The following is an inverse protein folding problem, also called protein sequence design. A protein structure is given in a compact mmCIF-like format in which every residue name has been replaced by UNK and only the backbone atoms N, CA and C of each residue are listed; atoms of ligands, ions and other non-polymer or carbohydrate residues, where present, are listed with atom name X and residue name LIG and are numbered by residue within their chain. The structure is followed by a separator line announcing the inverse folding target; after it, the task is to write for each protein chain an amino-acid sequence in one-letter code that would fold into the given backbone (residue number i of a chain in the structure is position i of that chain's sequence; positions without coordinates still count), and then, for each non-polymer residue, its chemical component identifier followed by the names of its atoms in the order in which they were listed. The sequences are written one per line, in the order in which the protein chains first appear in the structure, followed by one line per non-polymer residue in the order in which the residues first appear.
data_IF_269857721524
#
_entry.id   IF_269857721524
#
_cell.length_a   1.000
_cell.length_b   1.000
_cell.length_c   1.000
_cell.angle_alpha   90.00
_cell.angle_beta   90.00
_cell.angle_gamma   90.00
#
_symmetry.space_group_name_H-M   'P 1'
#
loop_
_entity.id
_entity.type
_entity.pdbx_description
1 polymer ?
#
# COMPACT_ATOMS: atom_id res chain seq x y z
N UNK A 1 -9.85 15.27 16.54
CA UNK A 1 -10.42 14.45 15.45
C UNK A 1 -10.15 15.13 13.58
N UNK A 2 -10.05 16.03 13.17
CA UNK A 2 -9.83 16.85 11.75
C UNK A 2 -8.79 16.45 11.77
N UNK A 3 -7.46 16.16 12.19
CA UNK A 3 -6.23 15.78 11.59
C UNK A 3 -5.93 14.43 11.57
N UNK A 4 -7.04 13.10 12.03
CA UNK A 4 -6.66 12.49 11.65
C UNK A 4 -7.24 12.15 10.67
N UNK A 5 -8.45 12.37 10.36
CA UNK A 5 -8.66 11.82 8.61
C UNK A 5 -8.07 12.63 7.54
N UNK A 6 -7.27 14.03 7.83
CA UNK A 6 -6.69 14.76 6.93
C UNK A 6 -5.20 13.90 6.62
N UNK A 7 -4.74 13.00 7.83
CA UNK A 7 -3.70 11.93 7.61
C UNK A 7 -3.52 10.67 6.72
N UNK A 8 -4.60 10.65 7.19
CA UNK A 8 -5.66 9.10 7.10
C UNK A 8 -5.64 9.48 5.44
N UNK A 9 -6.28 10.48 5.08
CA UNK A 9 -5.95 10.70 3.62
C UNK A 9 -4.98 10.75 2.82
N UNK A 10 -3.92 11.70 3.38
CA UNK A 10 -2.06 11.49 2.49
C UNK A 10 -1.75 10.14 2.26
N UNK A 11 -1.58 9.85 3.68
CA UNK A 11 -1.00 8.49 3.57
C UNK A 11 -2.00 7.40 2.48
N UNK A 12 -3.24 7.45 2.42
CA UNK A 12 -4.24 6.50 1.35
C UNK A 12 -3.75 6.90 0.05
N UNK A 13 -3.48 8.39 -0.64
CA UNK A 13 -3.07 8.54 -1.57
C UNK A 13 -2.01 8.59 -2.12
N UNK A 14 -0.80 8.88 -1.38
CA UNK A 14 0.52 8.27 -1.38
C UNK A 14 0.79 6.94 -1.56
N UNK A 15 0.10 5.82 -1.07
CA UNK A 15 -0.18 4.64 -1.08
C UNK A 15 -0.36 4.44 -2.61
N UNK A 16 -1.47 4.79 -3.06
CA UNK A 16 -2.32 4.64 -4.64
C UNK A 16 -1.28 5.18 -5.26
N UNK A 17 -0.42 6.48 -5.52
CA UNK A 17 0.25 6.91 -5.91
C UNK A 17 1.78 5.72 -6.37
N UNK A 18 1.93 5.39 -5.16
CA UNK A 18 2.90 4.38 -4.91
C UNK A 18 2.83 3.23 -5.86
N UNK A 19 1.66 2.50 -5.53
CA UNK A 19 1.31 1.47 -6.20
C UNK A 19 0.80 1.26 -7.52
N UNK A 20 0.51 2.51 -8.33
CA UNK A 20 0.72 2.88 -9.41
C UNK A 20 1.33 2.94 -9.95
N UNK A 21 2.85 3.88 -9.68
CA UNK A 21 3.99 3.76 -10.40
C UNK A 21 5.04 2.59 -10.24
N UNK A 22 4.42 1.62 -9.19
CA UNK A 22 5.03 0.48 -9.27
C UNK A 22 4.71 -0.24 -10.28
N UNK A 23 3.43 -0.53 -10.49
CA UNK A 23 2.59 -1.50 -11.57
C UNK A 23 3.12 -1.12 -13.35
N UNK A 24 3.42 0.44 -12.98
CA UNK A 24 3.80 1.06 -14.42
C UNK A 24 5.34 0.50 -14.52
N UNK A 25 5.91 0.28 -13.64
CA UNK A 25 7.08 -0.34 -13.22
C UNK A 25 8.12 -1.82 -14.24
N UNK A 26 6.73 -2.26 -12.91
CA UNK A 26 6.83 -3.66 -13.42
C UNK A 26 6.46 -4.09 -15.31
N UNK A 27 5.04 -3.54 -15.27
CA UNK A 27 4.68 -3.47 -16.74
C UNK A 27 5.39 -3.20 -17.67
N UNK A 28 6.48 -1.88 -18.08
CA UNK A 28 7.68 -1.91 -18.43
C UNK A 28 8.54 -2.35 -18.09
N UNK A 29 9.14 -3.29 -17.56
CA UNK A 29 10.46 -4.25 -17.12
C UNK A 29 9.94 -5.51 -17.44
N UNK A 30 8.25 -5.96 -17.35
CA UNK A 30 8.10 -6.90 -18.10
C UNK A 30 8.20 -7.14 -19.38
N UNK A 31 7.80 -5.78 -20.28
CA UNK A 31 8.25 -5.89 -21.77
C UNK A 31 9.48 -5.88 -22.00
N UNK A 32 10.61 -5.81 -21.77
CA UNK A 32 11.59 -5.79 -21.83
C UNK A 32 12.38 -7.06 -21.73
N UNK A 33 11.87 -7.65 -20.68
CA UNK A 33 12.32 -9.06 -19.84
C UNK A 33 11.54 -10.22 -21.31
N UNK A 34 11.14 -9.81 -22.16
CA UNK A 34 10.46 -11.42 -23.06
C UNK A 34 11.40 -12.82 -23.44
N UNK A 35 12.60 -12.12 -23.27
CA UNK A 35 13.55 -13.35 -23.57
C UNK A 35 14.41 -13.91 -22.61
N UNK A 36 14.85 -13.88 -21.81
CA UNK A 36 15.80 -14.63 -20.50
C UNK A 36 15.01 -15.17 -19.65
N UNK A 37 14.70 -16.26 -19.44
CA UNK A 37 14.64 -17.79 -18.65
C UNK A 37 15.79 -17.16 -17.45
N UNK A 38 16.12 -16.14 -16.82
CA UNK A 38 16.93 -16.32 -15.98
C UNK A 38 15.88 -16.30 -14.67
N UNK A 39 16.37 -17.17 -13.69
CA UNK A 39 16.47 -16.83 -11.86
C UNK A 39 16.46 -15.54 -11.27
N UNK A 40 16.70 -14.33 -11.98
CA UNK A 40 16.89 -13.47 -11.75
C UNK A 40 15.66 -12.61 -11.65
N UNK A 41 14.93 -12.94 -12.33
CA UNK A 41 13.53 -12.50 -13.04
C UNK A 41 12.49 -12.64 -11.97
N UNK A 42 11.96 -13.84 -10.85
CA UNK A 42 11.28 -14.03 -9.71
C UNK A 42 12.04 -13.76 -8.96
N UNK A 43 13.56 -13.16 -8.55
CA UNK A 43 14.25 -12.79 -7.34
C UNK A 43 13.16 -11.62 -7.35
N UNK A 44 13.97 -10.38 -8.36
CA UNK A 44 13.37 -9.05 -9.00
C UNK A 44 12.02 -9.09 -8.45
N UNK A 45 11.22 -9.96 -9.26
CA UNK A 45 9.51 -9.52 -8.75
C UNK A 45 9.43 -9.79 -6.75
N UNK A 46 10.05 -10.83 -6.20
CA UNK A 46 10.02 -10.97 -5.28
C UNK A 46 10.13 -9.63 -4.24
N UNK A 47 11.37 -9.07 -4.70
CA UNK A 47 12.17 -7.89 -3.62
C UNK A 47 11.25 -6.65 -4.25
N UNK A 48 10.81 -6.64 -4.99
CA UNK A 48 9.66 -5.31 -5.42
C UNK A 48 8.71 -5.41 -4.86
N UNK A 49 8.31 -6.49 -4.62
CA UNK A 49 6.75 -7.25 -3.70
C UNK A 49 7.39 -6.71 -2.21
N UNK A 50 7.96 -7.23 -1.77
CA UNK A 50 8.79 -7.00 -0.08
C UNK A 50 8.83 -5.15 -0.19
N UNK A 51 9.63 -5.10 -0.96
CA UNK A 51 9.71 -3.49 -0.95
C UNK A 51 8.61 -2.86 -0.96
N UNK A 52 7.69 -3.06 -1.95
CA UNK A 52 6.46 -2.61 -2.10
C UNK A 52 5.35 -2.80 -0.72
N UNK A 53 5.49 -4.04 0.20
CA UNK A 53 5.34 -4.10 1.48
C UNK A 53 5.51 -3.40 1.70
N UNK A 54 6.37 -3.61 2.64
CA UNK A 54 7.53 -2.75 3.90
C UNK A 54 7.29 -1.21 3.31
N UNK A 55 7.19 -0.64 2.06
CA UNK A 55 7.14 0.99 2.15
C UNK A 55 5.02 1.23 2.76
N UNK A 56 4.34 -0.07 2.08
CA UNK A 56 2.89 0.44 2.34
C UNK A 56 3.09 -0.01 4.16
N UNK A 57 3.06 -1.19 4.69
CA UNK A 57 3.59 -0.64 5.88
C UNK A 57 3.88 0.00 6.42
N UNK A 58 5.08 0.86 6.18
CA UNK A 58 5.56 2.19 6.57
C UNK A 58 4.37 2.84 6.70
N UNK A 59 3.49 3.38 5.35
CA UNK A 59 2.66 4.29 5.35
C UNK A 59 1.31 3.72 6.44
N UNK A 60 1.04 2.94 6.41
CA UNK A 60 -0.07 2.25 7.73
C UNK A 60 0.16 2.61 8.86
N UNK A 61 1.33 1.96 8.96
CA UNK A 61 1.16 1.49 10.52
C UNK A 61 2.57 2.45 11.13
N UNK A 62 3.21 3.33 10.69
CA UNK A 62 4.48 4.26 11.08
C UNK A 62 3.73 5.55 12.21
N UNK A 63 2.69 6.07 11.46
CA UNK A 63 1.84 6.81 12.10
C UNK A 63 1.20 6.32 13.33
N UNK A 64 0.52 5.27 13.35
CA UNK A 64 -0.19 4.32 14.44
C UNK A 64 0.63 4.07 15.52
N UNK A 65 2.03 3.93 15.00
CA UNK A 65 2.93 3.49 16.24
C UNK A 65 3.60 4.26 16.88
N UNK A 66 4.22 5.88 15.56
CA UNK A 66 4.57 6.95 16.55
C UNK A 66 3.25 7.44 17.66
N UNK A 67 2.36 7.31 18.11
CA UNK A 67 1.12 7.66 18.59
C UNK A 67 0.88 6.80 19.84
N UNK A 68 1.11 5.37 19.32
CA UNK A 68 1.52 4.19 20.54
C UNK A 68 2.61 4.38 21.43
N UNK A 69 3.23 5.00 20.88
CA UNK A 69 4.75 5.59 21.47
C UNK A 69 4.87 6.69 22.20
N UNK A 70 3.57 7.24 21.81
CA UNK A 70 3.39 8.77 22.25
C UNK A 70 2.54 8.66 23.42
N UNK A 71 2.03 7.34 23.77
CA UNK A 71 1.18 7.09 24.96
C UNK A 71 -0.42 7.39 24.30
N UNK A 72 -1.01 7.47 23.38
CA UNK A 72 -2.17 7.93 22.48
C UNK A 72 -2.53 6.53 22.02
N UNK A 73 -2.75 5.46 22.72
CA UNK A 73 -3.21 3.70 22.66
C UNK A 73 -4.43 4.25 21.87
N UNK A 74 -5.44 4.83 22.43
CA UNK A 74 -6.80 4.71 22.20
C UNK A 74 -6.92 5.28 20.14
N UNK A 75 -6.10 6.90 20.32
CA UNK A 75 -5.89 7.41 18.91
C UNK A 75 -4.98 6.48 17.56
N UNK A 76 -4.47 5.91 18.43
CA UNK A 76 -3.57 4.82 17.38
C UNK A 76 -3.81 3.85 16.70
N UNK A 77 -4.72 3.04 17.88
CA UNK A 77 -6.03 2.22 17.39
C UNK A 77 -6.34 2.24 16.45
N UNK A 78 -7.35 3.83 17.18
CA UNK A 78 -8.20 3.89 15.87
C UNK A 78 -8.37 4.46 14.57
N UNK A 79 -7.05 5.07 14.59
CA UNK A 79 -6.48 5.57 13.05
C UNK A 79 -5.86 4.08 12.26
N UNK A 80 -5.44 3.08 13.51
CA UNK A 80 -5.65 1.78 12.12
C UNK A 80 -6.80 1.12 11.64
N UNK A 81 -7.63 1.20 12.86
CA UNK A 81 -8.68 0.14 12.01
C UNK A 81 -9.48 1.07 10.97
N UNK A 82 -9.31 2.64 11.31
CA UNK A 82 -10.00 3.41 10.03
C UNK A 82 -9.24 3.15 9.30
N UNK A 83 -7.78 3.57 8.88
CA UNK A 83 -7.00 2.98 7.55
C UNK A 83 -7.42 1.68 7.08
N UNK A 84 -7.57 0.58 7.78
CA UNK A 84 -7.54 -0.67 7.35
C UNK A 84 -9.19 -0.93 6.85
N UNK A 85 -10.32 -0.30 7.59
CA UNK A 85 -11.62 -0.15 7.04
C UNK A 85 -11.61 0.66 5.39
N UNK A 86 -11.28 1.73 5.71
CA UNK A 86 -10.99 2.70 4.23
C UNK A 86 -10.40 1.57 2.90
N UNK A 87 -9.32 0.82 3.44
CA UNK A 87 -8.44 0.06 2.27
C UNK A 87 -9.51 -0.83 2.03
N UNK A 88 -9.73 -2.10 2.96
CA UNK A 88 -11.40 -2.84 2.75
C UNK A 88 -12.32 -2.12 1.71
N UNK A 89 -12.84 -0.96 1.69
CA UNK A 89 -13.99 -0.49 0.82
C UNK A 89 -13.46 -0.54 -0.39
N UNK A 90 -12.01 -0.24 -0.60
CA UNK A 90 -11.40 0.41 -2.23
C UNK A 90 -11.03 -1.38 -2.41
N UNK A 91 -10.92 -2.12 -1.53
CA UNK A 91 -10.51 -3.02 -2.22
C UNK A 91 -11.75 -4.42 -2.95
N UNK A 92 -12.88 -4.03 -1.93
CA UNK A 92 -14.19 -4.47 -2.52
C UNK A 92 -14.39 -3.71 -3.29
N UNK A 93 -14.65 -2.39 -3.64
CA UNK A 93 -15.27 -1.56 -4.59
C UNK A 93 -13.89 -2.20 -6.07
N UNK A 94 -12.63 -2.00 -5.68
CA UNK A 94 -12.23 -2.79 -6.93
C UNK A 94 -12.42 -4.14 -7.32
N UNK A 95 -13.08 -5.30 -6.52
CA UNK A 95 -13.34 -6.27 -6.59
C UNK A 95 -14.59 -6.71 -7.45
N UNK A 96 -15.19 -4.95 -6.90
CA UNK A 96 -16.98 -5.21 -7.75
C UNK A 96 -16.77 -4.59 -8.98
N UNK A 97 -15.70 -4.19 -9.31
CA UNK A 97 -15.64 -3.64 -10.32
C UNK A 97 -15.12 -4.07 -11.30
N UNK A 98 -14.21 -5.37 -10.78
CA UNK A 98 -13.61 -6.25 -11.81
C UNK A 98 -14.93 -8.13 -12.12
N UNK A 99 -15.84 -7.93 -11.22
CA UNK A 99 -17.06 -8.61 -11.78
C UNK A 99 -17.98 -8.36 -12.47
N UNK A 100 -18.43 -6.56 -11.94
CA UNK A 100 -19.28 -6.33 -12.79
C UNK A 100 -18.77 -5.43 -14.26
N UNK A 101 -16.89 -5.48 -14.68
CA UNK A 101 -16.82 -5.08 -16.29
C UNK A 101 -16.27 -6.70 -16.51
#
# INVERSE_FOLDING_TARGET
MKDVTKYALINSFGTIAYVVAIVLMVTFLGSIADEKDTLLAPILALLLFVFSAAFTGFLVLGKPIMWYLDGKKKEALSLFGYTMFILLIILSMAFAFLIFS
#
